data_IF_032326023061
#
_entry.id   IF_032326023061
#
_cell.length_a   1.000
_cell.length_b   1.000
_cell.length_c   1.000
_cell.angle_alpha   90.00
_cell.angle_beta   90.00
_cell.angle_gamma   90.00
#
_symmetry.space_group_name_H-M   'P 1'
#
loop_
_entity.id
_entity.type
_entity.pdbx_description
1 polymer ?
#
# COMPACT_ATOMS: atom_id res chain seq x y z
N UNK A 1 -2.24 9.32 -16.22
CA UNK A 1 -1.61 8.99 -14.72
C UNK A 1 -2.91 8.81 -13.64
N UNK A 2 -2.82 7.88 -13.06
CA UNK A 2 -4.27 7.42 -12.25
C UNK A 2 -3.89 8.53 -10.87
N UNK A 3 -5.03 8.67 -10.02
CA UNK A 3 -4.69 9.36 -8.74
C UNK A 3 -4.36 9.09 -8.04
N UNK A 4 -3.80 7.31 -8.28
CA UNK A 4 -3.28 6.50 -6.86
C UNK A 4 -1.78 6.52 -7.67
N UNK A 5 -1.25 6.64 -8.56
CA UNK A 5 -0.04 6.78 -9.49
C UNK A 5 0.79 7.12 -8.80
N UNK A 6 2.19 6.20 -8.31
CA UNK A 6 3.37 6.59 -7.86
C UNK A 6 3.50 5.79 -6.52
N UNK A 7 4.35 6.32 -5.25
CA UNK A 7 5.11 5.55 -3.98
C UNK A 7 4.43 6.09 -2.91
N UNK A 8 3.49 5.53 -2.14
CA UNK A 8 2.78 5.47 -0.73
C UNK A 8 3.22 4.83 0.32
N UNK A 9 3.38 5.39 1.45
CA UNK A 9 3.89 5.00 2.81
C UNK A 9 2.66 4.65 3.52
N UNK A 10 2.61 3.43 3.73
CA UNK A 10 1.25 2.88 4.60
C UNK A 10 1.39 2.89 5.97
N UNK A 11 0.56 3.84 6.81
CA UNK A 11 0.73 3.75 8.04
C UNK A 11 -0.53 3.01 8.61
N UNK A 12 -0.52 2.07 8.87
CA UNK A 12 -1.39 1.50 10.15
C UNK A 12 -1.86 2.08 11.44
N UNK A 13 -3.25 2.24 11.25
CA UNK A 13 -4.52 2.95 11.87
C UNK A 13 -4.92 2.00 12.84
N UNK A 14 -4.92 0.67 12.90
CA UNK A 14 -5.61 -0.19 13.76
C UNK A 14 -6.10 -1.46 13.36
N UNK A 15 -5.61 -2.31 14.00
CA UNK A 15 -6.26 -3.96 13.37
C UNK A 15 -5.80 -4.94 14.15
N UNK A 16 -6.30 -5.66 13.56
CA UNK A 16 -5.18 -7.01 14.39
C UNK A 16 -3.98 -7.44 13.38
N UNK A 17 -3.19 -6.52 12.40
CA UNK A 17 -1.91 -6.65 12.07
C UNK A 17 -1.10 -6.52 12.48
N UNK A 18 -0.15 -6.76 13.36
CA UNK A 18 1.20 -6.70 13.86
C UNK A 18 1.55 -4.87 13.01
N UNK A 19 2.58 -4.10 13.56
CA UNK A 19 2.51 -2.73 13.05
C UNK A 19 3.84 -3.22 12.20
N UNK A 20 3.57 -3.38 10.97
CA UNK A 20 4.33 -3.54 9.92
C UNK A 20 5.13 -2.02 9.48
N UNK A 21 5.70 -1.76 10.08
CA UNK A 21 6.77 -0.61 10.09
C UNK A 21 7.37 -0.61 8.52
N UNK A 22 7.41 0.38 7.75
CA UNK A 22 8.16 -0.21 6.96
C UNK A 22 7.58 -0.82 5.42
N UNK A 23 5.78 -0.43 5.32
CA UNK A 23 5.32 -1.02 4.06
C UNK A 23 5.22 0.09 3.53
N UNK A 24 5.30 0.08 2.28
CA UNK A 24 4.96 0.90 0.98
C UNK A 24 3.81 0.36 -0.30
N UNK A 25 3.82 1.08 -0.82
CA UNK A 25 2.92 0.37 -2.08
C UNK A 25 3.11 1.45 -2.94
N UNK A 26 3.59 0.73 -4.43
CA UNK A 26 3.61 1.36 -5.72
C UNK A 26 2.59 1.19 -6.59
N UNK A 27 2.35 2.11 -7.06
CA UNK A 27 1.06 1.87 -8.20
C UNK A 27 1.44 2.37 -9.32
N UNK A 28 1.63 1.83 -10.69
CA UNK A 28 1.40 2.52 -11.95
C UNK A 28 0.21 1.82 -12.66
N UNK A 29 -0.91 2.91 -13.24
CA UNK A 29 -1.68 2.70 -14.03
C UNK A 29 -2.93 1.64 -13.11
N UNK A 30 -2.98 0.55 -13.53
CA UNK A 30 -4.11 -0.18 -13.33
C UNK A 30 -3.24 -1.59 -12.45
N UNK A 31 -2.48 -1.17 -11.42
CA UNK A 31 -1.71 -2.42 -11.24
C UNK A 31 -0.78 -1.72 -9.96
N UNK A 32 -0.23 -2.75 -9.15
CA UNK A 32 0.88 -1.90 -8.29
C UNK A 32 1.22 -3.31 -7.27
N UNK A 33 2.25 -2.72 -6.58
CA UNK A 33 2.81 -3.61 -5.52
C UNK A 33 3.11 -3.36 -4.21
N UNK A 34 3.08 -3.88 -3.13
CA UNK A 34 3.30 -3.84 -1.86
C UNK A 34 4.49 -4.25 -1.51
N UNK A 35 5.48 -3.28 -0.90
CA UNK A 35 7.13 -3.70 -0.44
C UNK A 35 7.06 -3.42 0.53
N UNK A 36 7.47 -4.55 1.38
CA UNK A 36 7.68 -4.69 2.99
C UNK A 36 9.77 -4.57 3.21
N UNK A 37 9.98 -4.04 3.42
CA UNK A 37 11.65 -4.21 3.92
C UNK A 37 12.07 -4.72 2.77
N UNK A 38 13.12 -5.93 3.00
CA UNK A 38 13.38 -7.19 1.89
C UNK A 38 12.70 -7.82 1.56
N UNK A 39 11.58 -7.93 1.82
CA UNK A 39 10.50 -9.29 1.28
C UNK A 39 9.90 -8.99 -0.07
N UNK A 40 9.80 -9.81 -0.89
CA UNK A 40 9.70 -10.07 -2.28
C UNK A 40 8.33 -9.35 -2.55
N UNK A 41 8.13 -7.94 -3.10
CA UNK A 41 6.78 -7.12 -2.93
C UNK A 41 5.78 -8.15 -3.54
N UNK A 42 4.67 -7.66 -2.98
CA UNK A 42 3.14 -8.52 -3.06
C UNK A 42 2.47 -7.54 -4.40
N UNK A 43 2.11 -8.31 -5.69
CA UNK A 43 1.78 -7.53 -6.67
C UNK A 43 -0.04 -7.93 -6.26
N UNK A 44 -0.57 -6.07 -6.33
CA UNK A 44 -1.69 -6.24 -6.76
C UNK A 44 -2.40 -5.49 -8.30
N UNK A 45 -4.07 -5.72 -8.50
CA UNK A 45 -4.32 -5.04 -9.25
C UNK A 45 -5.41 -3.82 -8.69
N UNK A 46 -5.39 -2.14 -9.77
CA UNK A 46 -5.82 -1.34 -8.94
C UNK A 46 -7.10 -1.41 -9.78
N UNK A 47 -8.01 -1.30 -9.10
CA UNK A 47 -9.88 -1.41 -9.59
C UNK A 47 -10.76 -0.28 -9.18
N UNK A 48 -10.16 1.08 -9.75
CA UNK A 48 -10.97 2.40 -9.20
C UNK A 48 -9.99 2.65 -7.95
N UNK A 49 -10.81 2.76 -6.44
CA UNK A 49 -10.13 2.96 -5.14
C UNK A 49 -9.80 1.71 -4.76
N UNK A 50 -9.68 0.15 -5.38
CA UNK A 50 -10.06 -1.26 -4.84
C UNK A 50 -8.86 -1.67 -5.01
N UNK A 51 -7.78 -1.94 -4.36
CA UNK A 51 -6.45 -2.47 -4.39
C UNK A 51 -6.61 -4.51 -3.90
N UNK A 52 -6.55 -5.47 -5.69
CA UNK A 52 -7.04 -6.58 -4.97
C UNK A 52 -5.48 -7.51 -5.16
N UNK A 53 -5.05 -7.85 -3.99
CA UNK A 53 -3.77 -8.83 -4.27
C UNK A 53 -3.98 -10.57 -5.48
N UNK A 54 -3.13 -10.35 -5.60
CA UNK A 54 -2.84 -11.67 -6.64
C UNK A 54 -1.99 -13.13 -5.88
N UNK A 55 -2.21 -14.14 -6.04
CA UNK A 55 -1.75 -15.42 -5.94
C UNK A 55 0.03 -15.05 -5.12
N UNK A 56 0.17 -15.40 -3.69
CA UNK A 56 -0.80 -16.54 -2.84
C UNK A 56 -1.91 -15.95 -2.38
N UNK A 57 -1.81 -14.42 -1.94
CA UNK A 57 -2.60 -13.86 -1.42
C UNK A 57 -4.08 -13.13 -2.14
N UNK A 58 -4.65 -14.22 -3.16
CA UNK A 58 -5.84 -14.31 -3.56
C UNK A 58 -6.82 -14.01 -2.22
N UNK A 59 -7.70 -13.10 -2.53
CA UNK A 59 -8.69 -12.93 -1.32
C UNK A 59 -8.35 -11.88 -0.28
N UNK A 60 -7.24 -10.67 -0.52
CA UNK A 60 -6.97 -9.81 0.29
C UNK A 60 -7.25 -8.53 -0.73
N UNK A 61 -8.06 -7.73 -0.35
CA UNK A 61 -8.53 -6.66 -1.16
C UNK A 61 -8.36 -5.57 0.02
N UNK A 62 -7.65 -4.13 -0.21
CA UNK A 62 -7.62 -3.07 0.24
C UNK A 62 -8.62 -2.13 -0.90
N UNK A 63 -9.16 -1.58 0.36
CA UNK A 63 -10.47 -0.29 -0.30
C UNK A 63 -9.69 0.73 0.19
N UNK A 64 -9.71 1.71 -1.02
CA UNK A 64 -9.41 2.90 -0.48
C UNK A 64 -10.49 3.98 -0.44
N UNK A 65 -10.30 5.30 0.49
CA UNK A 65 -11.38 6.43 0.13
C UNK A 65 -10.09 7.31 0.31
N UNK A 66 -10.35 8.52 -0.40
CA UNK A 66 -9.81 9.73 -0.76
C UNK A 66 -9.91 10.52 0.93
N UNK A 67 -9.07 11.07 1.61
CA UNK A 67 -8.84 11.92 2.94
C UNK A 67 -7.71 12.72 2.26
N UNK A 68 -8.38 14.32 2.20
CA UNK A 68 -7.22 15.12 1.90
C UNK A 68 -6.47 14.76 1.01
N UNK A 69 -4.80 14.85 1.14
CA UNK A 69 -3.77 15.15 0.19
C UNK A 69 -3.91 13.42 0.21
N UNK A 70 -3.98 12.36 0.89
CA UNK A 70 -3.89 11.17 0.92
C UNK A 70 -5.27 10.14 0.52
N UNK A 71 -5.36 8.65 1.13
CA UNK A 71 -5.89 7.94 1.28
C UNK A 71 -6.18 7.16 2.37
N UNK A 72 -7.12 6.91 2.73
CA UNK A 72 -7.82 5.72 4.11
C UNK A 72 -8.36 4.71 3.64
N UNK A 73 -7.22 3.71 4.01
CA UNK A 73 -7.02 2.34 3.54
C UNK A 73 -7.84 1.11 4.18
N UNK A 74 -8.83 0.52 4.24
CA UNK A 74 -9.46 -0.70 4.50
C UNK A 74 -9.24 -2.05 3.96
N UNK A 75 -8.20 -2.53 5.11
CA UNK A 75 -7.86 -4.48 4.61
C UNK A 75 -9.31 -5.20 5.07
N UNK A 76 -9.46 -5.81 3.86
CA UNK A 76 -10.72 -6.51 3.85
C UNK A 76 -10.06 -8.12 3.27
N UNK A 77 -10.59 -9.08 4.21
CA UNK A 77 -10.18 -10.92 3.67
C UNK A 77 -10.82 -11.43 3.74
N UNK A 78 -11.30 -11.64 2.56
CA UNK A 78 -12.95 -12.53 2.05
C UNK A 78 -14.17 -11.77 2.63
N UNK A 79 -13.82 -10.41 2.22
CA UNK A 79 -15.28 -9.83 2.41
C UNK A 79 -15.15 -9.46 4.21
N UNK A 80 -14.44 -9.97 4.77
CA UNK A 80 -14.41 -9.16 6.53
C UNK A 80 -13.22 -8.05 7.03
N UNK A 81 -13.38 -7.09 6.99
CA UNK A 81 -12.60 -5.87 7.64
C UNK A 81 -11.47 -6.67 8.89
N UNK A 82 -10.37 -6.35 8.61
CA UNK A 82 -9.67 -7.12 9.68
C UNK A 82 -8.05 -5.91 9.30
N UNK A 83 -8.62 -4.69 9.25
CA UNK A 83 -7.17 -3.53 9.83
C UNK A 83 -7.41 -1.98 8.59
N UNK A 84 -7.40 -1.11 9.64
CA UNK A 84 -7.07 -0.16 8.79
C UNK A 84 -5.90 0.83 8.44
N UNK A 85 -5.71 1.20 7.32
CA UNK A 85 -4.31 2.17 7.16
C UNK A 85 -4.57 3.41 6.31
N UNK A 86 -3.26 3.99 6.44
CA UNK A 86 -3.25 5.04 6.15
C UNK A 86 -2.33 5.34 4.55
N UNK A 87 -2.74 6.14 3.37
CA UNK A 87 -1.89 6.10 2.15
C UNK A 87 -1.22 7.76 2.85
N UNK A 88 0.16 7.60 2.57
CA UNK A 88 0.42 9.55 2.37
C UNK A 88 1.49 8.92 1.47
N UNK A 89 1.70 10.10 0.76
CA UNK A 89 2.24 9.90 -0.48
C UNK A 89 3.83 10.23 -0.04
N UNK A 90 4.59 9.36 -0.72
CA UNK A 90 5.70 9.75 0.12
C UNK A 90 6.40 10.25 -1.63
N UNK A 91 6.66 11.64 -1.77
CA UNK A 91 7.73 12.60 -2.46
C UNK A 91 8.86 11.43 -2.20
N UNK A 92 9.50 10.79 -3.04
CA UNK A 92 10.86 10.61 -3.19
C UNK A 92 11.66 12.07 -3.40
N UNK A 93 11.78 12.00 -1.94
CA UNK A 93 13.11 12.75 -1.87
C UNK A 93 14.12 11.94 -1.94
N UNK A 94 15.08 11.72 -3.01
CA UNK A 94 16.08 11.20 -3.05
C UNK A 94 17.09 11.49 -1.76
N UNK A 95 16.85 10.91 -0.84
CA UNK A 95 17.86 11.03 -0.23
C UNK A 95 18.81 9.65 -0.72
N UNK A 96 19.64 10.04 -1.90
CA UNK A 96 21.26 8.96 -1.71
C UNK A 96 21.55 8.91 -0.28
N UNK A 97 21.51 7.61 0.18
CA UNK A 97 22.01 7.27 1.70
C UNK A 97 23.75 6.98 0.74
N UNK A 98 24.48 7.81 0.98
CA UNK A 98 25.96 7.76 0.48
C UNK A 98 26.79 6.79 1.77
N UNK A 99 27.03 5.61 1.33
CA UNK A 99 27.82 4.48 1.59
C UNK A 99 29.18 5.48 2.37
N UNK A 100 29.37 5.50 3.22
CA UNK A 100 30.59 5.94 4.31
C UNK A 100 31.23 4.65 3.41
N UNK A 101 33.07 5.28 3.23
CA UNK A 101 33.79 4.21 2.98
C UNK A 101 34.89 4.36 3.97
#
# INVERSE_FOLDING_TARGET
MGELDGVWEVRRTGGALPPLLGVRKEISGAAGTTKVGPLPGVPFDVVGLSLRYRAPLVGFVDVLERDGEGFRGRATFRGREFGKFELKRIELSLKEEGVTV
#
